data_IF_007729981143
#
_entry.id   IF_007729981143
#
_cell.length_a   1.000
_cell.length_b   1.000
_cell.length_c   1.000
_cell.angle_alpha   90.00
_cell.angle_beta   90.00
_cell.angle_gamma   90.00
#
_symmetry.space_group_name_H-M   'P 1'
#
loop_
_entity.id
_entity.type
_entity.pdbx_description
1 polymer ?
#
# COMPACT_ATOMS: atom_id res chain seq x y z
N UNK A 1 -35.57 3.34 5.83
CA UNK A 1 -35.39 2.43 5.46
C UNK A 1 -34.18 1.50 6.63
N UNK A 2 -34.81 0.13 6.66
CA UNK A 2 -33.62 -0.60 7.55
C UNK A 2 -32.30 -1.10 6.44
N UNK A 3 -31.24 -0.75 7.18
CA UNK A 3 -29.81 -1.42 7.03
C UNK A 3 -30.27 -2.76 6.65
N UNK A 4 -29.92 -3.26 5.78
CA UNK A 4 -30.29 -4.45 5.07
C UNK A 4 -28.50 -5.09 4.94
N UNK A 5 -28.33 -6.02 5.94
CA UNK A 5 -26.89 -6.32 5.78
C UNK A 5 -27.44 -7.89 5.10
N UNK A 6 -26.05 -8.12 4.92
CA UNK A 6 -25.78 -9.44 3.99
C UNK A 6 -24.07 -10.38 4.56
N UNK A 7 -24.68 -11.23 5.09
CA UNK A 7 -23.42 -12.34 5.95
C UNK A 7 -23.21 -13.52 4.58
N UNK A 8 -21.80 -13.93 4.29
CA UNK A 8 -21.46 -14.74 3.77
C UNK A 8 -20.82 -15.80 4.59
N UNK A 9 -21.41 -16.52 5.22
CA UNK A 9 -20.47 -18.06 5.96
C UNK A 9 -20.33 -19.14 4.69
N UNK A 10 -19.23 -18.68 4.19
CA UNK A 10 -18.03 -19.41 2.94
C UNK A 10 -16.92 -19.73 3.34
N UNK A 11 -16.39 -20.57 2.42
CA UNK A 11 -14.90 -20.76 2.64
C UNK A 11 -14.19 -19.51 1.57
N UNK A 12 -15.52 -19.35 0.80
CA UNK A 12 -14.51 -18.28 -0.49
C UNK A 12 -15.81 -17.56 -0.91
N UNK A 13 -15.19 -16.19 -1.27
CA UNK A 13 -16.28 -15.36 -2.01
C UNK A 13 -15.45 -14.76 -3.41
N UNK A 14 -16.09 -14.67 -4.11
CA UNK A 14 -15.49 -14.34 -5.33
C UNK A 14 -16.11 -13.16 -5.99
N UNK A 15 -15.64 -12.85 -6.98
CA UNK A 15 -15.78 -11.60 -7.90
C UNK A 15 -15.32 -11.65 -9.38
N UNK A 16 -15.31 -11.72 -10.51
CA UNK A 16 -14.99 -12.04 -11.56
C UNK A 16 -14.55 -11.02 -12.51
N UNK A 17 -15.14 -9.86 -11.64
CA UNK A 17 -14.56 -8.57 -12.19
C UNK A 17 -13.94 -6.97 -10.96
N UNK A 18 -15.47 -6.80 -10.50
CA UNK A 18 -14.93 -5.75 -9.53
C UNK A 18 -15.66 -6.05 -8.52
N UNK A 19 -14.92 -5.53 -6.98
CA UNK A 19 -15.68 -5.46 -6.19
C UNK A 19 -15.62 -4.51 -5.89
N UNK A 20 -16.62 -3.84 -4.93
CA UNK A 20 -16.87 -2.39 -4.80
C UNK A 20 -17.37 -1.96 -3.44
N UNK A 21 -16.54 -1.87 -2.30
CA UNK A 21 -17.27 -1.56 -0.78
C UNK A 21 -17.03 0.33 -0.80
N UNK A 22 -17.95 0.82 -0.90
CA UNK A 22 -18.51 2.17 -0.26
C UNK A 22 -18.08 2.53 1.28
N UNK A 23 -17.75 1.53 1.78
CA UNK A 23 -16.97 2.06 2.85
C UNK A 23 -15.76 1.25 3.40
N UNK A 24 -15.75 0.28 4.60
CA UNK A 24 -14.25 -0.17 4.62
C UNK A 24 -14.18 -1.80 4.62
N UNK A 25 -13.31 -2.13 4.22
CA UNK A 25 -12.70 -3.28 3.65
C UNK A 25 -11.84 -4.05 4.84
N UNK A 26 -12.17 -4.78 5.47
CA UNK A 26 -11.14 -5.58 6.98
C UNK A 26 -10.78 -6.99 6.84
N UNK A 27 -9.79 -7.35 6.39
CA UNK A 27 -8.58 -8.77 6.04
C UNK A 27 -8.29 -9.20 7.58
N UNK A 28 -8.98 -9.54 8.46
CA UNK A 28 -8.26 -10.16 9.64
C UNK A 28 -6.83 -11.05 9.23
N UNK A 29 -7.18 -12.05 8.15
CA UNK A 29 -6.28 -12.78 8.08
C UNK A 29 -4.76 -12.03 7.13
N UNK A 30 -5.15 -11.37 6.68
CA UNK A 30 -4.32 -10.21 5.70
C UNK A 30 -4.84 -10.10 4.52
N UNK A 31 -4.32 -9.19 3.69
CA UNK A 31 -4.86 -9.20 2.41
C UNK A 31 -3.97 -8.81 1.57
N UNK A 32 -4.20 -9.74 0.21
CA UNK A 32 -3.52 -10.01 -1.39
C UNK A 32 -3.84 -9.07 -2.49
N UNK A 33 -3.25 -7.62 -2.88
CA UNK A 33 -3.63 -7.38 -3.72
C UNK A 33 -2.52 -7.42 -4.85
N UNK A 34 -2.65 -8.02 -6.10
CA UNK A 34 -1.97 -8.77 -7.02
C UNK A 34 -2.79 -8.50 -8.50
N UNK A 35 -1.33 -8.19 -9.56
CA UNK A 35 -1.61 -7.87 -10.78
C UNK A 35 -2.32 -6.47 -10.89
N UNK A 36 -2.77 -5.93 -11.87
CA UNK A 36 -2.74 -4.87 -12.49
C UNK A 36 -1.86 -3.73 -12.38
N UNK A 37 -1.81 -2.33 -12.19
CA UNK A 37 -0.74 -1.34 -12.36
C UNK A 37 -0.72 -1.16 -10.68
N UNK A 38 -0.75 -2.00 -9.87
CA UNK A 38 -1.31 -1.60 -8.36
C UNK A 38 -2.17 -1.53 -7.36
N UNK A 39 -2.07 -0.57 -6.56
CA UNK A 39 -3.30 -0.27 -5.78
C UNK A 39 -2.67 1.36 -5.35
N UNK A 40 -4.03 2.03 -5.43
CA UNK A 40 -3.87 3.81 -5.42
C UNK A 40 -4.96 3.84 -3.83
N UNK A 41 -4.34 4.83 -3.47
CA UNK A 41 -4.83 5.36 -1.87
C UNK A 41 -4.92 6.79 -2.03
N UNK A 42 -5.99 7.40 -1.80
CA UNK A 42 -5.85 8.83 -1.36
C UNK A 42 -6.91 8.99 -0.12
N UNK A 43 -5.73 9.59 0.51
CA UNK A 43 -5.54 9.76 1.96
C UNK A 43 -4.04 8.83 2.72
N UNK A 44 -4.38 9.36 4.37
CA UNK A 44 -3.30 8.26 4.59
C UNK A 44 -3.06 7.05 4.64
N UNK A 45 -2.02 6.05 5.06
CA UNK A 45 -1.95 4.66 4.95
C UNK A 45 -0.48 4.62 6.08
N UNK A 46 -1.56 4.44 7.16
CA UNK A 46 -0.70 3.99 8.67
C UNK A 46 -0.43 2.50 8.26
N UNK A 47 0.80 2.23 8.25
CA UNK A 47 1.34 0.88 8.83
C UNK A 47 2.00 0.89 10.24
N UNK A 48 1.34 -0.54 11.13
CA UNK A 48 1.42 -0.58 12.55
C UNK A 48 2.32 -1.95 12.48
N UNK A 49 3.65 -1.76 12.84
CA UNK A 49 4.93 -3.21 12.83
C UNK A 49 4.91 -3.45 11.50
N UNK A 50 5.50 -4.50 11.47
CA UNK A 50 6.51 -5.68 10.24
C UNK A 50 7.30 -4.34 9.22
N UNK A 51 7.37 -5.11 8.17
CA UNK A 51 8.46 -4.34 6.97
C UNK A 51 7.29 -4.18 5.92
N UNK A 52 8.08 -3.43 5.15
CA UNK A 52 7.60 -3.43 3.84
C UNK A 52 8.76 -3.85 2.90
N UNK A 53 8.42 -4.64 2.04
CA UNK A 53 9.66 -5.09 1.06
C UNK A 53 8.76 -5.07 -0.20
N UNK A 54 10.12 -4.23 -1.22
CA UNK A 54 9.48 -4.11 -2.63
C UNK A 54 11.32 -3.96 -3.07
N UNK A 55 11.29 -5.04 -4.61
CA UNK A 55 12.22 -5.03 -5.06
C UNK A 55 12.58 -3.73 -6.14
N UNK A 56 11.15 -3.03 -6.27
CA UNK A 56 11.71 -1.38 -6.74
C UNK A 56 11.72 -0.71 -6.12
N UNK A 57 11.70 0.79 -7.03
CA UNK A 57 12.26 2.31 -5.65
C UNK A 57 10.39 2.26 -5.20
N UNK A 58 10.99 2.86 -3.86
CA UNK A 58 9.71 4.09 -2.92
C UNK A 58 10.02 5.15 -3.72
N UNK A 59 9.49 5.84 -4.12
CA UNK A 59 9.16 7.27 -4.73
C UNK A 59 8.36 7.81 -4.13
N UNK A 60 8.84 9.14 -3.31
CA UNK A 60 8.25 9.59 -1.82
C UNK A 60 8.28 11.48 -2.31
N UNK A 61 7.01 12.21 -2.61
CA UNK A 61 7.37 13.86 -3.20
C UNK A 61 8.50 13.72 -3.95
N UNK A 62 8.67 12.97 -5.45
CA UNK A 62 9.63 12.86 -6.30
C UNK A 62 10.97 12.70 -5.53
N UNK A 63 11.32 12.01 -4.29
CA UNK A 63 12.39 11.66 -3.95
C UNK A 63 12.52 9.48 -4.02
N UNK A 64 13.60 9.70 -4.97
CA UNK A 64 13.75 8.01 -5.18
C UNK A 64 14.24 7.29 -3.21
N UNK A 65 13.92 6.68 -2.90
CA UNK A 65 14.60 5.85 -1.40
C UNK A 65 15.50 5.05 -1.81
N UNK A 66 15.62 4.49 -3.42
CA UNK A 66 17.21 3.95 -3.49
C UNK A 66 18.50 4.90 -4.02
N UNK A 67 17.78 5.92 -4.19
CA UNK A 67 19.13 6.78 -5.26
C UNK A 67 19.18 8.52 -4.56
N UNK A 68 18.47 8.63 -3.31
CA UNK A 68 18.54 9.86 -2.53
C UNK A 68 20.16 10.75 -2.24
N UNK A 69 20.32 11.79 -2.29
CA UNK A 69 21.16 12.14 -1.60
C UNK A 69 21.03 13.12 -0.80
N UNK A 70 21.36 13.61 0.34
CA UNK A 70 21.69 14.70 1.50
C UNK A 70 22.67 15.71 1.09
N UNK A 71 23.03 16.82 1.62
CA UNK A 71 23.88 18.04 1.74
C UNK A 71 24.67 17.18 2.79
N UNK A 72 26.63 17.01 2.27
CA UNK A 72 27.10 16.45 3.12
C UNK A 72 27.49 17.76 4.13
N UNK A 73 28.54 17.06 5.30
CA UNK A 73 28.46 18.39 6.81
C UNK A 73 29.93 19.07 6.19
N UNK A 74 30.34 18.78 4.86
CA UNK A 74 31.55 19.58 4.79
C UNK A 74 31.78 20.24 2.93
N UNK A 75 30.14 20.90 2.68
CA UNK A 75 30.03 21.66 1.28
C UNK A 75 29.87 21.02 0.17
N UNK A 76 30.13 19.31 0.58
CA UNK A 76 29.53 18.18 -0.86
C UNK A 76 28.25 18.07 -0.83
N UNK A 77 28.45 17.15 -1.23
CA UNK A 77 26.90 16.39 -1.09
C UNK A 77 26.56 14.59 -0.41
N UNK A 78 26.03 13.81 -0.26
CA UNK A 78 26.36 12.21 0.15
C UNK A 78 26.45 11.98 -1.26
N UNK A 79 27.14 10.04 -1.33
CA UNK A 79 26.44 9.44 -2.31
C UNK A 79 24.93 8.68 -2.21
N UNK A 80 24.70 7.91 -2.90
CA UNK A 80 23.77 6.84 -2.81
C UNK A 80 23.57 6.12 -1.57
N UNK A 81 22.54 5.55 -0.64
CA UNK A 81 22.28 4.58 0.31
C UNK A 81 23.21 3.57 -0.12
N UNK A 82 23.61 2.38 0.52
CA UNK A 82 23.86 1.40 0.28
C UNK A 82 23.01 0.04 0.30
#
# INVERSE_FOLDING_TARGET
>A
MPLRGANFDTPKLETTQVLTAQGKINGNGGMAVQGGSGATFNGDVTQIGGNITTDGDVNASGKSLVNHTHRGDSGGNTGSPQ
#
